data_IF_938027700908
#
_entry.id   IF_938027700908
#
_cell.length_a   1.000
_cell.length_b   1.000
_cell.length_c   1.000
_cell.angle_alpha   90.00
_cell.angle_beta   90.00
_cell.angle_gamma   90.00
#
_symmetry.space_group_name_H-M   'P 1'
#
loop_
_entity.id
_entity.type
_entity.pdbx_description
1 polymer ?
#
# COMPACT_ATOMS: atom_id res chain seq x y z
N UNK A 1 8.03 6.60 4.95
CA UNK A 1 6.38 6.87 5.45
C UNK A 1 5.68 7.28 5.09
N UNK A 2 5.78 8.81 5.46
CA UNK A 2 5.17 9.91 5.26
C UNK A 2 4.37 9.89 3.55
N UNK A 3 5.20 10.19 2.66
CA UNK A 3 4.76 9.73 1.71
C UNK A 3 3.55 8.60 0.94
N UNK A 4 3.55 7.53 1.60
CA UNK A 4 2.71 6.41 1.46
C UNK A 4 1.47 6.68 2.14
N UNK A 5 2.03 7.30 3.55
CA UNK A 5 -0.12 7.61 3.96
C UNK A 5 -0.64 8.57 3.44
N UNK A 6 0.17 9.77 2.48
CA UNK A 6 -0.56 10.76 1.81
C UNK A 6 -1.06 10.20 0.90
N UNK A 7 -0.43 9.41 0.09
CA UNK A 7 -0.99 8.81 -1.06
C UNK A 7 -2.04 7.75 -0.99
N UNK A 8 -2.32 6.83 0.33
CA UNK A 8 -3.09 6.00 0.97
C UNK A 8 -4.48 6.89 1.05
N UNK A 9 -3.93 8.48 1.08
CA UNK A 9 -5.55 9.17 1.63
C UNK A 9 -5.89 9.77 1.07
N UNK A 10 -5.33 10.02 -0.33
CA UNK A 10 -5.90 10.31 -1.65
C UNK A 10 -6.73 9.27 -2.58
N UNK A 11 -5.96 7.93 -1.76
CA UNK A 11 -7.01 6.98 -3.08
C UNK A 11 -7.93 6.13 -2.35
N UNK A 12 -8.09 6.48 -1.25
CA UNK A 12 -9.19 6.62 0.46
C UNK A 12 -10.55 7.80 -0.24
N UNK A 13 -9.88 9.02 -0.13
CA UNK A 13 -10.60 10.02 -0.80
C UNK A 13 -11.43 10.10 -1.98
N UNK A 14 -10.57 9.54 -2.91
CA UNK A 14 -11.28 9.12 -4.32
C UNK A 14 -11.92 7.98 -4.15
N UNK A 15 -12.01 7.11 -3.53
CA UNK A 15 -12.93 6.05 -3.83
C UNK A 15 -14.47 6.17 -3.24
N UNK A 16 -14.04 6.79 -1.59
CA UNK A 16 -15.25 6.82 -1.02
C UNK A 16 -15.72 8.33 -0.19
N UNK A 17 -15.28 9.51 -1.26
CA UNK A 17 -15.50 10.45 -0.97
C UNK A 17 -15.02 10.71 0.26
N UNK A 18 -14.37 10.08 1.25
CA UNK A 18 -14.18 10.50 2.38
C UNK A 18 -12.37 10.22 3.09
N UNK A 19 -12.14 11.20 3.33
CA UNK A 19 -10.50 11.06 3.73
C UNK A 19 -10.28 10.66 5.51
N UNK A 20 -9.91 9.33 5.41
CA UNK A 20 -9.45 9.15 6.93
C UNK A 20 -8.04 9.89 7.62
N UNK A 21 -8.41 9.82 8.92
CA UNK A 21 -6.84 10.54 9.64
C UNK A 21 -5.53 9.36 8.90
N UNK A 22 -4.79 10.98 9.18
CA UNK A 22 -3.42 10.19 9.05
C UNK A 22 -3.04 9.34 9.74
N UNK A 23 -3.08 9.42 11.23
CA UNK A 23 -3.17 8.38 12.40
C UNK A 23 -3.63 7.17 12.26
N UNK A 24 -5.00 7.30 12.00
CA UNK A 24 -5.97 5.46 11.52
C UNK A 24 -5.22 5.18 10.18
N UNK A 25 -4.55 5.98 9.53
CA UNK A 25 -3.72 5.20 8.75
C UNK A 25 -2.36 4.73 8.67
N UNK A 26 -1.99 5.56 9.38
CA UNK A 26 -0.52 5.23 10.02
C UNK A 26 -1.04 3.76 10.78
N UNK A 27 -1.75 3.84 12.30
CA UNK A 27 -1.59 2.72 12.75
C UNK A 27 -1.97 1.70 12.10
N UNK A 28 -2.80 1.85 10.74
CA UNK A 28 -3.15 0.45 10.03
C UNK A 28 -2.13 -0.15 9.46
N UNK A 29 -1.20 1.06 8.80
CA UNK A 29 0.08 0.37 7.66
C UNK A 29 0.75 -0.19 8.92
N UNK A 30 1.00 0.19 9.99
CA UNK A 30 2.13 -0.22 11.29
C UNK A 30 1.88 -1.54 11.77
N UNK A 31 0.42 -1.37 11.89
CA UNK A 31 0.18 -2.66 12.66
C UNK A 31 -0.34 -3.78 11.86
N UNK A 32 -1.14 -3.43 10.66
CA UNK A 32 -1.58 -4.61 10.07
C UNK A 32 -1.20 -4.83 8.66
N UNK A 33 -0.82 -3.97 8.05
CA UNK A 33 -0.13 -4.05 6.54
C UNK A 33 1.46 -4.75 6.32
N UNK A 34 2.17 -3.26 7.01
CA UNK A 34 3.28 -3.58 7.06
C UNK A 34 3.83 -4.81 7.32
N UNK A 35 3.77 -5.41 8.61
CA UNK A 35 4.12 -6.62 9.25
C UNK A 35 3.65 -7.92 7.89
N UNK A 36 2.91 -7.70 7.26
CA UNK A 36 2.05 -8.63 6.56
C UNK A 36 2.72 -8.42 5.31
N UNK A 37 3.67 -7.47 4.20
CA UNK A 37 3.86 -7.28 3.46
C UNK A 37 5.08 -7.66 3.31
N UNK A 38 5.73 -7.13 4.58
CA UNK A 38 7.01 -7.85 4.79
C UNK A 38 7.15 -9.28 4.79
N UNK A 39 6.39 -10.06 5.00
CA UNK A 39 6.62 -11.41 5.83
C UNK A 39 6.35 -12.18 4.20
N UNK A 40 5.85 -11.76 3.55
CA UNK A 40 5.93 -12.30 2.23
C UNK A 40 6.89 -11.55 1.19
N UNK A 41 7.89 -11.30 1.44
CA UNK A 41 9.06 -10.01 0.69
C UNK A 41 8.51 -9.16 -0.02
N UNK A 42 7.56 -8.81 -0.38
CA UNK A 42 6.95 -7.48 -1.00
C UNK A 42 7.10 -6.21 -0.79
N UNK A 43 7.03 -5.84 0.36
CA UNK A 43 8.26 -4.77 1.03
C UNK A 43 9.22 -4.94 1.86
N UNK A 44 10.47 -3.93 2.14
CA UNK A 44 11.32 -3.80 2.86
C UNK A 44 10.71 -2.51 4.35
N UNK A 45 10.50 -3.48 5.55
CA UNK A 45 9.59 -2.83 6.51
C UNK A 45 10.21 -2.12 7.58
N UNK A 46 10.51 -1.30 8.14
CA UNK A 46 11.20 -0.87 9.60
C UNK A 46 10.27 0.59 10.05
N UNK A 47 9.48 -0.51 11.17
CA UNK A 47 8.88 0.63 12.08
C UNK A 47 9.67 1.69 12.78
N UNK A 48 10.92 1.50 13.50
CA UNK A 48 11.83 2.19 14.42
C UNK A 48 12.15 3.41 13.17
N UNK A 49 12.45 3.16 12.08
CA UNK A 49 13.05 3.85 11.12
C UNK A 49 11.95 5.02 9.90
N UNK A 50 10.68 4.44 10.03
CA UNK A 50 9.31 4.76 9.66
C UNK A 50 9.91 4.52 8.18
N UNK A 51 10.56 3.40 7.55
CA UNK A 51 10.84 3.27 6.36
C UNK A 51 10.24 1.84 5.64
N UNK A 52 9.83 2.22 4.91
CA UNK A 52 8.94 1.52 3.78
C UNK A 52 9.85 1.52 2.48
N UNK A 53 9.91 0.48 1.74
CA UNK A 53 10.53 0.48 0.74
C UNK A 53 9.81 -0.83 -0.35
N UNK A 54 9.48 -0.44 -1.67
CA UNK A 54 8.81 -1.88 -2.14
C UNK A 54 9.66 -2.47 -2.82
N UNK A 55 9.60 -4.17 -2.82
CA UNK A 55 10.37 -4.71 -3.28
C UNK A 55 9.49 -5.51 -4.64
N UNK A 56 10.22 -5.70 -6.21
CA UNK A 56 9.78 -5.91 -7.00
C UNK A 56 9.68 -7.49 -7.42
N UNK A 57 8.53 -8.08 -7.50
CA UNK A 57 7.99 -9.79 -7.48
C UNK A 57 7.96 -9.76 -8.65
N UNK A 58 8.10 -10.60 -9.83
CA UNK A 58 7.79 -10.70 -11.42
C UNK A 58 6.36 -11.25 -11.39
N UNK A 59 6.13 -12.10 -10.38
CA UNK A 59 5.17 -12.92 -10.44
C UNK A 59 3.75 -12.08 -9.93
N UNK A 60 3.95 -11.07 -8.87
CA UNK A 60 3.00 -10.26 -8.29
C UNK A 60 3.08 -9.50 -9.41
N UNK A 61 3.93 -8.68 -10.04
CA UNK A 61 3.57 -7.41 -11.43
C UNK A 61 2.81 -8.09 -12.55
N UNK A 62 3.14 -9.03 -13.13
CA UNK A 62 2.57 -10.49 -14.02
C UNK A 62 1.22 -10.09 -13.76
N UNK A 63 0.44 -10.41 -11.98
CA UNK A 63 -0.93 -10.53 -11.80
C UNK A 63 -1.54 -9.38 -11.73
N UNK A 64 -0.48 -7.96 -11.21
CA UNK A 64 -1.01 -6.88 -11.04
C UNK A 64 -1.62 -6.80 -12.74
N UNK A 65 -0.26 -6.46 -13.66
CA UNK A 65 -0.95 -6.03 -14.84
C UNK A 65 -1.83 -6.49 -15.42
N UNK A 66 -2.04 -8.11 -15.15
CA UNK A 66 -3.44 -8.77 -15.71
C UNK A 66 -4.03 -8.34 -15.27
N UNK A 67 -4.64 -7.97 -13.94
CA UNK A 67 -5.85 -7.55 -13.52
C UNK A 67 -6.15 -6.09 -14.16
N UNK A 68 -4.91 -4.86 -13.96
CA UNK A 68 -5.49 -3.58 -14.67
C UNK A 68 -5.99 -3.98 -15.96
N UNK A 69 -5.55 -4.68 -16.83
CA UNK A 69 -6.20 -5.47 -18.22
C UNK A 69 -7.41 -5.46 -18.07
N UNK A 70 -7.64 -5.95 -16.81
CA UNK A 70 -9.55 -6.60 -17.07
C UNK A 70 -10.26 -5.38 -16.63
N UNK A 71 -9.44 -4.84 -16.11
CA UNK A 71 -10.48 -3.24 -15.23
C UNK A 71 -10.99 -2.43 -16.76
N UNK A 72 -9.59 -2.24 -17.01
CA UNK A 72 -9.59 -1.74 -18.36
C UNK A 72 -10.68 -1.68 -19.48
N UNK A 73 -11.79 -3.10 -19.34
CA UNK A 73 -12.73 -3.72 -20.22
C UNK A 73 -14.04 -3.57 -20.01
N UNK A 74 -14.22 -3.23 -19.10
CA UNK A 74 -15.20 -3.18 -18.60
C UNK A 74 -16.37 -1.49 -18.70
#
# INVERSE_FOLDING_TARGET
MHHVISHLREIEQDRTGEAPGTDHLQSVLIHVHGPKLDAVDLVTYDVGEQYVEYVPNEQVETALEHIDRMEDQW
#
